data_IF_586837231176
#
_entry.id   IF_586837231176
#
_cell.length_a   1.000
_cell.length_b   1.000
_cell.length_c   1.000
_cell.angle_alpha   90.00
_cell.angle_beta   90.00
_cell.angle_gamma   90.00
#
_symmetry.space_group_name_H-M   'P 1'
#
loop_
_entity.id
_entity.type
_entity.pdbx_description
1 polymer ?
#
# COMPACT_ATOMS: atom_id res chain seq x y z
N UNK A 1 -2.81 29.49 -4.80
CA UNK A 1 -1.71 28.98 -4.46
C UNK A 1 -1.68 27.54 -4.54
N UNK A 2 -1.44 26.47 -5.41
CA UNK A 2 -1.98 25.05 -4.73
C UNK A 2 -1.05 24.38 -3.62
N UNK A 3 -1.22 23.78 -2.70
CA UNK A 3 -0.61 23.86 -1.86
C UNK A 3 0.30 22.17 -2.29
N UNK A 4 1.99 22.14 -2.31
CA UNK A 4 2.35 21.02 -2.56
C UNK A 4 2.22 19.69 -1.97
N UNK A 5 1.97 18.60 -2.16
CA UNK A 5 1.84 17.21 -1.85
C UNK A 5 3.05 16.39 -1.81
N UNK A 6 3.32 16.06 -0.12
CA UNK A 6 4.19 14.90 0.10
C UNK A 6 3.24 13.73 0.14
N UNK A 7 3.03 12.75 -0.52
CA UNK A 7 2.84 11.27 -0.22
C UNK A 7 3.69 10.29 0.62
N UNK A 8 3.28 10.62 2.36
CA UNK A 8 4.40 10.05 3.58
C UNK A 8 4.33 8.65 3.42
N UNK A 9 2.94 7.88 2.46
CA UNK A 9 3.01 6.36 2.54
C UNK A 9 1.80 6.46 1.35
N UNK A 10 2.54 4.97 0.63
CA UNK A 10 2.06 4.42 -0.47
C UNK A 10 2.07 2.98 -0.53
N UNK A 11 1.28 2.18 -1.22
CA UNK A 11 1.51 1.15 -1.53
C UNK A 11 1.78 0.30 -3.06
N UNK A 12 2.62 1.42 -3.69
CA UNK A 12 3.12 1.42 -4.61
C UNK A 12 4.37 0.53 -4.53
N UNK A 13 4.32 -0.47 -5.08
CA UNK A 13 5.38 -1.92 -5.26
C UNK A 13 5.58 -2.24 -6.28
N UNK A 14 6.96 -3.21 -5.95
CA UNK A 14 7.87 -3.39 -7.64
C UNK A 14 7.47 -4.41 -8.63
N UNK A 15 6.12 -5.28 -8.24
CA UNK A 15 4.76 -6.04 -9.09
C UNK A 15 3.68 -5.18 -9.95
N UNK A 16 3.79 -3.74 -9.36
CA UNK A 16 2.38 -3.33 -9.93
C UNK A 16 2.42 -2.37 -11.09
N UNK A 17 2.18 -2.35 -11.92
CA UNK A 17 2.27 -1.32 -13.25
C UNK A 17 1.51 0.12 -12.29
N UNK A 18 2.43 1.10 -11.93
CA UNK A 18 2.12 1.98 -11.61
C UNK A 18 0.98 3.38 -12.20
N UNK A 19 0.90 3.04 -13.42
CA UNK A 19 -0.03 2.98 -13.77
C UNK A 19 -1.60 2.14 -13.98
N UNK A 20 -2.23 2.24 -14.11
CA UNK A 20 -3.15 1.47 -14.08
C UNK A 20 -3.77 1.02 -15.75
N UNK A 21 -3.42 -0.31 -15.57
CA UNK A 21 -3.56 -1.26 -17.07
C UNK A 21 -5.10 -1.58 -17.66
N UNK A 22 -6.29 -1.56 -16.99
CA UNK A 22 -7.50 -1.51 -17.10
C UNK A 22 -8.12 -0.58 -16.55
N UNK A 23 -9.40 0.23 -16.99
CA UNK A 23 -10.66 0.44 -16.11
C UNK A 23 -10.75 -0.14 -14.70
N UNK A 24 -10.66 -1.69 -14.80
CA UNK A 24 -11.27 -2.32 -13.62
C UNK A 24 -9.86 -2.08 -12.37
N UNK A 25 -8.92 -1.60 -12.90
CA UNK A 25 -7.53 -1.51 -11.67
C UNK A 25 -7.83 -0.12 -11.14
N UNK A 26 -8.66 0.33 -11.14
CA UNK A 26 -9.54 1.70 -10.71
C UNK A 26 -10.90 1.47 -10.28
N UNK A 27 -11.82 0.90 -10.94
CA UNK A 27 -12.64 0.94 -10.22
C UNK A 27 -13.12 -0.32 -9.53
N UNK A 28 -12.76 -1.29 -9.63
CA UNK A 28 -12.68 -2.07 -8.49
C UNK A 28 -11.19 -2.35 -7.20
N UNK A 29 -10.41 -0.75 -7.49
CA UNK A 29 -9.81 -0.76 -6.13
C UNK A 29 -10.69 -1.13 -4.87
N UNK A 30 -9.79 -2.17 -3.51
CA UNK A 30 -10.68 -2.74 -2.72
C UNK A 30 -11.48 -1.92 -2.00
N UNK A 31 -11.35 -0.64 -1.48
CA UNK A 31 -11.73 0.16 -0.54
C UNK A 31 -13.10 0.82 -1.20
N UNK A 32 -13.39 1.10 -2.40
CA UNK A 32 -14.25 0.99 -3.94
C UNK A 32 -15.27 0.69 -3.71
N UNK A 33 -14.47 -0.75 -4.09
CA UNK A 33 -15.39 -2.05 -4.75
C UNK A 33 -16.20 -2.72 -3.47
N UNK A 34 -15.62 -2.82 -2.35
CA UNK A 34 -16.24 -2.76 -0.73
C UNK A 34 -17.74 -1.78 -0.52
N UNK A 35 -17.49 -0.45 -0.97
CA UNK A 35 -18.70 0.56 -1.23
C UNK A 35 -19.26 0.35 -2.13
N UNK A 36 -19.33 -0.15 -3.34
CA UNK A 36 -20.07 -0.61 -4.15
C UNK A 36 -20.54 -1.75 -4.16
N UNK A 37 -20.31 -2.66 -3.68
CA UNK A 37 -21.24 -4.09 -2.56
C UNK A 37 -22.08 -3.59 -1.61
N UNK A 38 -21.70 -2.70 -0.85
CA UNK A 38 -22.63 -2.27 -0.22
C UNK A 38 -23.55 -1.47 -0.57
N UNK A 39 -23.47 -1.19 -1.60
CA UNK A 39 -24.79 -0.53 -2.56
C UNK A 39 -25.35 -1.20 -3.95
N UNK A 40 -24.97 -2.65 -3.53
CA UNK A 40 -25.42 -3.73 -4.44
C UNK A 40 -25.23 -3.96 -5.91
N UNK A 41 -23.27 -3.85 -6.02
CA UNK A 41 -22.68 -4.48 -6.82
C UNK A 41 -22.57 -6.04 -6.49
N UNK A 42 -22.95 -6.87 -7.10
CA UNK A 42 -22.93 -8.33 -7.07
C UNK A 42 -21.42 -8.80 -6.52
N UNK A 43 -20.93 -9.85 -6.00
CA UNK A 43 -19.85 -10.21 -5.75
C UNK A 43 -19.59 -11.28 -6.99
N UNK A 44 -20.28 -11.88 -7.58
CA UNK A 44 -20.12 -12.40 -8.54
C UNK A 44 -19.42 -11.57 -9.80
N UNK A 45 -19.25 -10.51 -9.84
CA UNK A 45 -19.01 -9.64 -11.10
C UNK A 45 -18.18 -9.80 -11.96
N UNK A 46 -17.26 -10.92 -11.68
CA UNK A 46 -16.14 -11.23 -12.04
C UNK A 46 -17.06 -12.46 -13.27
N UNK A 47 -17.91 -13.03 -12.95
CA UNK A 47 -18.99 -13.99 -14.13
C UNK A 47 -19.68 -13.37 -14.62
N UNK A 48 -20.11 -12.19 -14.64
CA UNK A 48 -20.75 -11.40 -15.13
C UNK A 48 -20.27 -11.13 -17.00
N UNK A 49 -21.23 -10.72 -17.97
CA UNK A 49 -20.77 -10.50 -19.05
C UNK A 49 -20.75 -8.95 -18.82
N UNK A 50 -19.82 -8.43 -19.91
CA UNK A 50 -19.13 -7.34 -20.03
C UNK A 50 -20.17 -6.11 -20.10
N UNK A 51 -21.29 -6.63 -20.65
CA UNK A 51 -22.38 -5.78 -20.85
C UNK A 51 -22.74 -5.52 -19.32
N UNK A 52 -23.57 -6.51 -18.78
CA UNK A 52 -24.19 -6.65 -17.42
C UNK A 52 -22.98 -6.30 -16.43
N UNK A 53 -21.80 -6.57 -16.04
CA UNK A 53 -20.97 -6.09 -15.40
C UNK A 53 -21.36 -4.17 -15.18
N UNK A 54 -20.57 -3.79 -16.21
CA UNK A 54 -20.66 -2.37 -16.72
C UNK A 54 -22.18 -1.86 -15.98
N UNK A 55 -23.40 -2.96 -16.54
CA UNK A 55 -24.67 -2.14 -16.09
C UNK A 55 -24.85 -1.81 -14.65
N UNK A 56 -24.29 -3.51 -13.84
CA UNK A 56 -24.70 -3.56 -12.01
C UNK A 56 -23.59 -2.35 -11.46
N UNK A 57 -22.38 -2.10 -11.99
CA UNK A 57 -21.64 -0.96 -11.87
C UNK A 57 -22.25 -0.04 -11.75
N UNK A 58 -22.78 0.55 -12.57
CA UNK A 58 -23.33 1.96 -13.31
C UNK A 58 -24.68 2.33 -12.21
N UNK A 59 -25.25 0.96 -11.90
CA UNK A 59 -26.52 0.83 -10.58
C UNK A 59 -25.66 0.68 -9.52
N UNK A 60 -24.72 0.45 -9.23
CA UNK A 60 -24.04 0.99 -7.79
C UNK A 60 -23.65 2.07 -7.79
N UNK A 61 -22.70 2.61 -8.65
CA UNK A 61 -21.83 3.82 -8.66
C UNK A 61 -23.15 4.73 -8.76
N UNK A 62 -23.86 4.66 -8.86
CA UNK A 62 -25.38 6.35 -8.36
C UNK A 62 -25.92 5.78 -7.38
N UNK A 63 -26.24 4.66 -6.99
CA UNK A 63 -26.57 4.27 -5.01
C UNK A 63 -25.59 4.68 -4.28
N UNK A 64 -24.10 4.88 -4.64
CA UNK A 64 -23.04 4.84 -2.89
C UNK A 64 -23.13 6.51 -4.11
N UNK A 65 -23.28 7.26 -4.74
CA UNK A 65 -23.29 9.02 -5.10
C UNK A 65 -22.54 9.32 -3.69
N UNK A 66 -23.00 9.44 -2.48
CA UNK A 66 -23.06 9.98 -1.70
C UNK A 66 -22.15 10.13 -0.77
N UNK A 67 -20.99 8.86 -1.13
CA UNK A 67 -20.18 8.48 -0.05
C UNK A 67 -18.51 9.08 -1.16
N UNK A 68 -17.54 9.59 0.59
CA UNK A 68 -16.10 9.82 0.34
C UNK A 68 -15.85 9.37 -1.54
N UNK A 69 -15.28 7.92 -1.47
CA UNK A 69 -14.98 6.99 -2.18
C UNK A 69 -15.50 7.35 -3.73
N UNK A 70 -16.62 7.44 -3.97
CA UNK A 70 -17.54 7.46 -5.46
C UNK A 70 -17.35 9.08 -5.58
N UNK A 71 -17.18 10.24 -4.66
CA UNK A 71 -16.48 11.63 -4.97
C UNK A 71 -14.92 11.69 -5.38
N UNK A 72 -14.24 10.81 -4.81
CA UNK A 72 -12.73 10.34 -5.41
C UNK A 72 -12.95 10.02 -6.81
N UNK A 73 -13.41 9.06 -6.86
CA UNK A 73 -12.95 8.57 -8.08
C UNK A 73 -14.27 9.33 -9.32
N UNK A 74 -15.44 9.53 -9.31
CA UNK A 74 -15.92 10.75 -10.17
C UNK A 74 -14.66 11.91 -10.72
N UNK A 75 -14.27 12.85 -9.44
CA UNK A 75 -13.63 13.69 -10.14
C UNK A 75 -12.17 13.38 -10.42
N UNK A 76 -11.46 12.19 -10.02
CA UNK A 76 -10.16 11.64 -10.73
C UNK A 76 -10.68 11.21 -12.25
N UNK A 77 -11.73 10.80 -12.24
CA UNK A 77 -12.43 9.89 -13.94
C UNK A 77 -12.09 11.22 -14.69
N UNK A 78 -12.69 12.42 -14.12
CA UNK A 78 -13.13 13.78 -14.60
C UNK A 78 -11.80 14.83 -14.61
N UNK A 79 -11.19 14.16 -14.22
CA UNK A 79 -10.00 15.30 -14.18
C UNK A 79 -8.70 14.97 -14.67
N UNK A 80 -8.32 13.17 -14.54
CA UNK A 80 -7.13 12.40 -15.05
C UNK A 80 -7.53 11.70 -16.52
N UNK A 81 -8.62 11.89 -16.84
CA UNK A 81 -9.36 11.14 -18.19
C UNK A 81 -10.30 11.85 -18.77
N UNK A 82 -11.17 13.17 -18.13
CA UNK A 82 -11.54 13.75 -19.06
C UNK A 82 -13.16 13.53 -19.44
N UNK A 83 -13.46 12.22 -18.06
CA UNK A 83 -14.48 11.06 -18.90
C UNK A 83 -15.43 11.17 -17.03
N UNK A 84 -16.51 11.02 -17.86
CA UNK A 84 -17.87 11.03 -16.63
C UNK A 84 -18.83 9.57 -16.56
N UNK A 85 -18.93 8.39 -15.70
CA UNK A 85 -19.41 7.28 -16.33
C UNK A 85 -21.02 7.60 -15.90
N UNK A 86 -21.56 7.72 -17.01
CA UNK A 86 -22.93 8.17 -16.89
C UNK A 86 -24.01 6.92 -18.09
N UNK A 87 -22.92 6.26 -18.35
CA UNK A 87 -23.54 5.16 -19.21
C UNK A 87 -22.65 4.11 -19.80
N UNK A 88 -22.79 3.52 -19.99
CA UNK A 88 -22.23 2.36 -20.76
C UNK A 88 -21.31 2.28 -22.14
N UNK A 89 -21.39 3.33 -22.97
CA UNK A 89 -20.39 3.88 -23.65
C UNK A 89 -19.26 4.64 -22.83
N UNK A 90 -19.32 5.23 -22.04
CA UNK A 90 -18.30 5.90 -21.28
C UNK A 90 -17.51 5.17 -20.64
N UNK A 91 -17.50 3.97 -20.83
CA UNK A 91 -16.58 2.70 -20.58
C UNK A 91 -15.71 2.81 -21.16
N UNK A 92 -15.85 2.58 -23.03
CA UNK A 92 -15.16 2.96 -24.17
C UNK A 92 -14.21 3.26 -24.21
N UNK A 93 -14.46 5.03 -24.21
CA UNK A 93 -14.11 5.75 -23.58
C UNK A 93 -12.96 5.74 -23.23
N UNK A 94 -13.56 5.38 -21.60
CA UNK A 94 -12.51 4.98 -20.45
C UNK A 94 -11.28 4.63 -20.47
N UNK A 95 -11.69 2.80 -21.18
CA UNK A 95 -11.05 2.03 -21.60
C UNK A 95 -9.96 2.58 -22.63
N UNK A 96 -10.36 3.16 -23.70
CA UNK A 96 -9.22 3.61 -24.58
C UNK A 96 -8.33 5.04 -24.28
N UNK A 97 -8.84 5.62 -23.19
CA UNK A 97 -8.16 6.49 -22.25
C UNK A 97 -7.01 5.87 -21.40
N UNK A 98 -7.34 4.78 -20.69
CA UNK A 98 -6.72 4.09 -19.82
C UNK A 98 -5.89 3.44 -20.34
N UNK A 99 -6.04 2.39 -21.78
CA UNK A 99 -5.06 1.77 -22.64
C UNK A 99 -3.66 3.18 -23.32
N UNK A 100 -4.43 4.29 -23.85
CA UNK A 100 -3.59 5.23 -23.96
C UNK A 100 -2.37 5.44 -22.80
N UNK A 101 -2.86 6.00 -22.18
CA UNK A 101 -2.26 5.97 -20.72
C UNK A 101 -1.27 4.93 -19.98
N UNK A 102 -1.28 3.95 -19.66
CA UNK A 102 -0.81 2.50 -19.77
C UNK A 102 0.52 2.20 -20.25
N UNK A 103 0.13 2.58 -21.23
CA UNK A 103 1.64 2.19 -22.16
C UNK A 103 2.62 3.74 -22.35
N UNK A 104 2.05 4.80 -21.94
CA UNK A 104 2.86 5.98 -21.45
C UNK A 104 3.63 6.01 -20.06
N UNK A 105 5.12 5.72 -20.16
CA UNK A 105 5.65 5.61 -19.41
C UNK A 105 6.27 7.35 -18.61
N UNK A 106 5.92 8.28 -19.10
CA UNK A 106 5.73 9.41 -18.25
C UNK A 106 3.94 9.87 -17.44
N UNK A 107 3.45 8.92 -17.98
CA UNK A 107 1.61 9.73 -17.23
C UNK A 107 1.94 9.03 -15.72
N UNK A 108 2.68 8.79 -14.61
CA UNK A 108 2.68 8.85 -13.08
C UNK A 108 3.47 10.27 -13.04
N UNK A 109 4.33 10.26 -13.80
CA UNK A 109 4.88 12.07 -13.55
C UNK A 109 4.05 13.10 -13.90
N UNK A 110 3.38 12.77 -14.92
CA UNK A 110 2.36 13.72 -15.26
C UNK A 110 1.28 13.99 -14.85
N UNK A 111 0.62 12.70 -13.94
CA UNK A 111 -0.27 12.82 -12.87
C UNK A 111 0.02 13.42 -11.62
N UNK A 112 1.14 13.17 -11.30
CA UNK A 112 1.80 13.52 -9.99
C UNK A 112 1.85 15.30 -10.47
N UNK A 113 2.36 15.52 -11.39
CA UNK A 113 2.13 16.82 -11.69
C UNK A 113 0.47 17.90 -11.70
N UNK A 114 -0.30 17.27 -12.34
CA UNK A 114 -1.50 17.39 -11.80
C UNK A 114 -2.21 17.71 -10.78
N UNK A 115 -1.66 16.94 -9.78
CA UNK A 115 -2.50 16.64 -8.94
C UNK A 115 -1.60 17.18 -7.27
N UNK A 116 -0.31 17.95 -8.11
CA UNK A 116 0.45 18.50 -6.75
C UNK A 116 1.54 17.98 -6.30
N UNK A 117 1.73 16.51 -6.47
CA UNK A 117 2.15 15.72 -5.56
C UNK A 117 3.83 16.12 -6.34
N UNK A 118 4.41 16.20 -5.07
CA UNK A 118 5.99 16.15 -4.78
C UNK A 118 7.03 14.95 -4.68
N UNK A 119 6.84 14.21 -3.78
CA UNK A 119 7.22 12.89 -3.13
C UNK A 119 6.25 12.13 -3.11
N UNK A 120 6.93 10.73 -3.68
CA UNK A 120 5.95 9.67 -3.00
C UNK A 120 6.44 8.62 -2.29
N UNK A 121 6.24 8.41 -1.24
CA UNK A 121 6.99 6.70 -0.27
C UNK A 121 6.20 5.70 -0.87
N UNK A 122 7.57 5.33 -1.17
CA UNK A 122 8.00 3.85 -1.81
C UNK A 122 8.08 2.89 -0.66
N UNK A 123 7.86 1.61 -0.82
CA UNK A 123 8.30 0.13 -0.09
C UNK A 123 9.50 -0.36 -0.71
N UNK A 124 9.07 -0.43 -2.13
CA UNK A 124 10.03 -1.13 -3.20
C UNK A 124 11.41 -0.20 -3.19
N UNK A 125 12.80 -1.29 -3.43
CA UNK A 125 13.90 -0.28 -3.99
C UNK A 125 13.93 -0.14 -5.22
N UNK A 126 13.45 -1.01 -5.45
CA UNK A 126 13.64 -1.53 -7.56
C UNK A 126 12.53 -1.26 -8.17
N UNK A 127 12.11 -0.06 -8.09
CA UNK A 127 10.97 -0.29 -9.27
C UNK A 127 11.21 0.31 -10.46
N UNK A 128 10.67 -0.37 -11.54
CA UNK A 128 11.18 -0.72 -12.95
C UNK A 128 10.25 0.87 -13.58
N UNK A 129 10.34 2.07 -12.94
CA UNK A 129 9.62 3.55 -13.38
C UNK A 129 10.84 4.56 -14.17
N UNK A 130 9.97 5.15 -14.82
CA UNK A 130 10.53 6.23 -15.95
C UNK A 130 11.25 7.16 -14.90
N UNK A 131 12.18 7.30 -15.07
CA UNK A 131 13.36 8.83 -14.68
C UNK A 131 12.49 9.85 -13.78
N UNK A 132 11.19 10.07 -14.32
CA UNK A 132 10.79 11.43 -14.26
C UNK A 132 9.37 11.33 -13.26
N UNK A 133 9.50 9.72 -12.67
CA UNK A 133 8.99 9.66 -11.80
C UNK A 133 9.87 8.78 -10.68
N UNK A 134 10.74 8.44 -11.11
CA UNK A 134 11.72 7.87 -10.28
C UNK A 134 12.89 8.98 -9.09
N UNK A 135 12.49 9.80 -9.39
CA UNK A 135 13.40 11.27 -9.16
C UNK A 135 11.97 11.85 -7.92
N UNK A 136 10.87 11.05 -7.77
CA UNK A 136 10.06 11.71 -7.04
C UNK A 136 9.77 10.49 -6.10
N UNK A 137 10.15 9.78 -5.98
CA UNK A 137 10.34 8.66 -5.35
C UNK A 137 11.27 8.62 -3.92
N UNK A 138 10.45 8.20 -2.93
CA UNK A 138 11.38 8.14 -1.43
C UNK A 138 11.34 6.92 -0.75
N UNK A 139 11.74 6.23 -0.77
CA UNK A 139 12.10 4.90 -0.84
C UNK A 139 12.19 4.30 1.15
N UNK A 140 11.27 4.12 1.61
CA UNK A 140 10.86 4.04 3.02
C UNK A 140 10.83 2.28 3.48
N UNK A 141 12.19 1.51 3.36
CA UNK A 141 12.04 0.47 3.37
C UNK A 141 10.73 -0.61 4.72
N UNK A 142 10.59 -1.55 4.42
CA UNK A 142 10.03 -2.12 5.62
C UNK A 142 10.93 -3.27 6.17
N UNK A 143 10.93 -3.21 7.47
CA UNK A 143 11.64 -4.49 8.47
C UNK A 143 10.53 -4.77 9.11
N UNK A 144 10.64 -6.15 9.17
CA UNK A 144 10.24 -7.40 9.62
C UNK A 144 11.15 -8.72 10.28
N UNK A 145 10.71 -8.66 11.39
CA UNK A 145 11.12 -9.50 12.24
C UNK A 145 10.74 -10.78 11.50
N UNK A 146 11.43 -11.48 10.87
CA UNK A 146 11.19 -12.90 10.42
C UNK A 146 10.68 -13.94 11.14
N UNK A 147 10.15 -14.75 10.92
CA UNK A 147 9.33 -15.86 11.61
C UNK A 147 11.05 -17.14 12.22
N UNK A 148 11.52 -17.31 11.36
CA UNK A 148 12.73 -18.08 11.71
C UNK A 148 13.41 -17.03 12.63
N UNK A 149 13.68 -15.83 12.50
CA UNK A 149 14.33 -14.86 13.96
C UNK A 149 13.49 -15.27 14.79
N UNK A 150 11.93 -15.15 14.90
CA UNK A 150 11.32 -15.42 15.82
C UNK A 150 11.77 -16.46 16.66
N UNK A 151 11.43 -17.54 16.07
CA UNK A 151 11.72 -19.08 16.56
C UNK A 151 13.22 -19.83 17.03
N UNK A 152 14.06 -19.08 15.91
CA UNK A 152 15.25 -18.89 16.64
C UNK A 152 15.35 -18.58 18.23
N UNK A 153 14.61 -17.13 18.60
CA UNK A 153 15.14 -16.68 19.96
C UNK A 153 14.57 -17.09 20.71
N UNK A 154 13.36 -18.03 20.60
CA UNK A 154 12.76 -18.78 21.05
C UNK A 154 13.60 -20.75 22.09
N UNK A 155 14.82 -20.74 21.11
CA UNK A 155 15.50 -22.17 21.21
C UNK A 155 16.64 -22.02 22.35
N UNK A 156 17.81 -21.85 22.02
CA UNK A 156 18.25 -21.39 23.07
C UNK A 156 19.16 -20.25 23.54
N UNK A 157 19.87 -19.98 24.89
CA UNK A 157 20.29 -18.61 24.87
C UNK A 157 20.99 -18.16 24.23
N UNK A 158 21.72 -19.21 23.21
CA UNK A 158 23.22 -18.90 22.05
C UNK A 158 22.20 -18.27 20.88
N UNK A 159 20.49 -19.00 20.80
CA UNK A 159 20.46 -18.64 19.28
C UNK A 159 20.01 -17.39 19.60
N UNK A 160 19.32 -16.79 20.71
CA UNK A 160 18.50 -15.51 20.96
C UNK A 160 19.59 -14.20 20.90
N UNK A 161 20.76 -14.34 21.64
CA UNK A 161 22.44 -13.46 21.10
C UNK A 161 22.16 -13.85 20.15
N UNK A 162 22.08 -14.79 18.85
CA UNK A 162 22.48 -14.75 17.51
C UNK A 162 21.04 -14.21 16.98
N UNK A 163 20.46 -14.47 17.07
CA UNK A 163 18.98 -13.59 16.47
C UNK A 163 19.09 -12.04 17.14
N UNK A 164 19.34 -11.87 18.30
CA UNK A 164 19.69 -10.24 18.92
C UNK A 164 20.95 -9.50 17.82
N UNK A 165 22.00 -10.02 17.32
CA UNK A 165 22.74 -10.04 16.57
C UNK A 165 22.50 -9.67 14.82
N UNK A 166 21.73 -10.81 15.07
CA UNK A 166 20.66 -10.28 13.33
C UNK A 166 19.51 -9.07 13.16
N UNK A 167 18.77 -8.94 14.35
CA UNK A 167 18.67 -7.86 14.06
C UNK A 167 19.10 -6.71 13.90
N UNK A 168 20.24 -6.47 15.11
CA UNK A 168 21.41 -5.43 14.86
C UNK A 168 21.98 -5.67 13.77
N UNK A 169 22.82 -6.45 13.35
CA UNK A 169 23.07 -6.45 11.30
C UNK A 169 22.46 -6.01 10.40
N UNK A 170 20.92 -6.25 10.57
CA UNK A 170 19.86 -6.00 9.35
C UNK A 170 19.42 -4.63 9.32
N UNK A 171 19.69 -4.05 10.77
CA UNK A 171 19.95 -2.55 10.72
C UNK A 171 19.96 -1.95 10.22
N UNK A 172 21.81 -2.14 10.90
CA UNK A 172 22.93 -0.85 10.32
C UNK A 172 22.96 -1.47 9.22
N UNK A 173 22.71 -2.53 8.23
CA UNK A 173 22.62 -2.78 6.67
C UNK A 173 21.83 -1.89 6.36
N UNK A 174 20.13 -1.38 7.00
CA UNK A 174 19.21 -0.44 5.69
C UNK A 174 19.98 0.86 6.53
N UNK A 175 20.08 1.13 7.28
CA UNK A 175 21.12 2.66 8.04
C UNK A 175 22.68 2.90 6.77
N UNK A 176 22.92 1.64 6.53
CA UNK A 176 24.49 1.52 6.05
C UNK A 176 23.90 2.06 4.03
N UNK A 177 22.76 2.04 3.50
CA UNK A 177 21.70 2.39 2.43
C UNK A 177 21.53 3.69 2.28
N UNK A 178 21.35 4.89 3.78
CA UNK A 178 20.93 6.11 4.22
C UNK A 178 19.83 5.88 4.36
N UNK A 179 18.46 5.08 4.51
CA UNK A 179 17.56 5.09 5.12
C UNK A 179 17.25 5.67 6.83
N UNK A 180 17.15 7.14 6.94
CA UNK A 180 16.45 7.76 7.70
C UNK A 180 15.15 7.42 8.58
N UNK A 181 14.93 6.44 7.80
CA UNK A 181 13.16 6.41 8.12
C UNK A 181 12.80 4.94 7.60
N UNK A 182 12.60 3.89 8.83
CA UNK A 182 11.80 3.26 7.48
C UNK A 182 10.00 2.30 8.45
N UNK A 183 9.57 1.36 7.86
CA UNK A 183 8.17 1.05 8.59
C UNK A 183 8.89 -0.21 9.63
N UNK A 184 7.80 -0.43 10.16
CA UNK A 184 7.79 -1.66 11.27
C UNK A 184 6.65 -2.36 11.47
N UNK A 185 6.67 -3.58 11.54
CA UNK A 185 5.46 -4.13 12.36
C UNK A 185 5.42 -4.16 13.63
N UNK A 186 4.78 -3.36 14.43
CA UNK A 186 4.53 -3.60 15.65
C UNK A 186 3.32 -4.50 16.22
N UNK A 187 3.07 -5.00 15.48
CA UNK A 187 1.31 -5.52 16.19
C UNK A 187 1.44 -6.67 17.49
N UNK A 188 2.61 -7.39 17.01
CA UNK A 188 2.77 -8.28 18.79
C UNK A 188 3.01 -7.48 20.20
N UNK A 189 3.74 -6.46 20.11
CA UNK A 189 3.44 -5.57 20.70
C UNK A 189 2.34 -4.62 21.54
N UNK A 190 1.86 -4.39 20.61
CA UNK A 190 0.67 -3.25 19.95
C UNK A 190 -0.99 -3.96 20.97
N UNK A 191 -0.66 -5.57 20.05
CA UNK A 191 -1.50 -6.55 21.12
C UNK A 191 -1.70 -6.90 22.35
N UNK A 192 -0.61 -7.03 23.02
CA UNK A 192 -0.22 -7.36 24.50
C UNK A 192 0.25 -8.63 24.02
N UNK A 193 0.14 -9.23 22.73
CA UNK A 193 1.50 -10.58 23.12
C UNK A 193 2.82 -10.54 23.52
N UNK A 194 3.23 -9.35 23.24
CA UNK A 194 4.66 -9.07 23.59
C UNK A 194 4.45 -8.13 25.04
N UNK A 195 5.13 -8.28 25.83
CA UNK A 195 4.68 -7.05 27.26
C UNK A 195 5.59 -5.76 26.63
N UNK A 196 5.09 -4.38 27.08
CA UNK A 196 5.65 -3.68 26.73
C UNK A 196 6.46 -3.30 27.59
N UNK A 197 6.95 -3.68 28.56
CA UNK A 197 8.27 -3.45 29.28
C UNK A 197 9.14 -4.78 29.34
N UNK A 198 10.60 -4.60 29.14
CA UNK A 198 11.15 -6.07 28.74
C UNK A 198 10.97 -6.95 29.74
N UNK A 199 10.67 -8.34 29.35
CA UNK A 199 10.43 -9.48 30.13
C UNK A 199 11.48 -10.23 29.59
N UNK A 200 11.43 -11.73 30.09
CA UNK A 200 12.40 -12.77 29.69
C UNK A 200 12.48 -13.79 28.78
N UNK A 201 10.89 -12.88 27.86
CA UNK A 201 10.39 -13.89 27.21
C UNK A 201 11.33 -13.18 25.61
N UNK A 202 11.32 -14.10 24.74
CA UNK A 202 12.50 -14.40 23.56
C UNK A 202 11.90 -13.12 22.37
N UNK A 203 10.49 -13.20 22.51
CA UNK A 203 9.79 -12.24 21.54
C UNK A 203 9.87 -11.10 22.09
N UNK A 204 9.55 -10.76 23.24
CA UNK A 204 9.94 -9.49 24.25
C UNK A 204 11.42 -9.30 23.49
N UNK A 205 12.58 -9.81 23.82
CA UNK A 205 13.79 -9.57 24.04
C UNK A 205 14.48 -8.92 22.38
N UNK A 206 13.36 -9.64 21.31
CA UNK A 206 13.68 -9.22 19.93
C UNK A 206 13.62 -7.99 19.85
N UNK A 207 12.11 -7.52 19.91
CA UNK A 207 11.51 -6.60 19.98
C UNK A 207 11.82 -4.84 20.79
N UNK A 208 12.20 -5.41 21.74
CA UNK A 208 12.87 -4.19 23.00
C UNK A 208 14.67 -3.93 22.12
N UNK A 209 15.12 -5.02 21.42
CA UNK A 209 16.21 -5.20 20.57
C UNK A 209 15.99 -3.91 19.52
N UNK A 210 15.58 -4.53 18.83
CA UNK A 210 14.65 -3.65 17.69
C UNK A 210 14.34 -2.11 18.02
N UNK A 211 13.51 -1.66 18.66
CA UNK A 211 13.65 -0.52 19.11
C UNK A 211 14.50 0.19 19.82
N UNK A 212 15.53 -0.37 20.00
CA UNK A 212 16.81 0.24 21.10
C UNK A 212 17.61 0.59 20.01
N UNK A 213 17.73 -0.14 19.03
CA UNK A 213 18.77 -0.50 17.91
C UNK A 213 18.04 0.69 17.33
N UNK A 214 16.85 1.37 16.81
CA UNK A 214 16.31 2.58 16.15
C UNK A 214 16.55 3.81 16.91
N UNK A 215 15.86 3.67 18.21
CA UNK A 215 16.68 4.71 19.42
C UNK A 215 17.97 5.23 18.95
N UNK A 216 18.90 4.45 19.35
CA UNK A 216 20.46 4.19 19.22
C UNK A 216 20.93 5.15 17.89
N UNK A 217 20.38 4.64 16.83
CA UNK A 217 20.69 4.87 15.66
C UNK A 217 19.85 6.36 14.85
N UNK A 218 18.77 6.61 15.62
CA UNK A 218 17.78 8.06 15.41
C UNK A 218 17.14 7.68 14.33
N UNK A 219 17.41 6.42 14.11
CA UNK A 219 15.87 6.11 13.02
C UNK A 219 14.39 6.33 12.99
N UNK A 220 13.96 7.15 12.45
CA UNK A 220 12.16 7.29 12.37
C UNK A 220 11.61 6.09 11.94
N UNK A 221 10.28 5.62 12.61
CA UNK A 221 9.86 4.72 12.30
C UNK A 221 8.44 4.65 11.93
N UNK A 222 7.50 4.43 10.80
CA UNK A 222 6.16 4.15 10.63
C UNK A 222 5.93 3.06 11.20
N UNK A 223 4.32 3.20 11.89
CA UNK A 223 3.96 2.12 12.96
C UNK A 223 2.68 1.86 12.69
N UNK A 224 1.39 1.29 11.97
CA UNK A 224 0.79 0.95 11.89
C UNK A 224 -0.33 0.12 12.93
N UNK A 225 -1.14 0.81 13.78
CA UNK A 225 -1.93 0.15 14.58
C UNK A 225 -3.58 0.12 14.77
N UNK A 226 -3.72 -0.56 15.21
CA UNK A 226 -5.23 -1.09 14.85
C UNK A 226 -5.97 -1.88 13.95
N UNK A 227 -5.27 -2.25 13.31
CA UNK A 227 -5.61 -3.12 12.44
C UNK A 227 -6.24 -4.47 12.74
N UNK A 228 -7.34 -5.12 12.89
CA UNK A 228 -7.82 -6.47 13.17
C UNK A 228 -7.86 -7.40 11.65
N UNK A 229 -6.26 -7.89 11.32
CA UNK A 229 -7.04 -8.81 10.15
C UNK A 229 -7.75 -10.17 10.20
N UNK A 230 -8.63 -10.36 9.23
CA UNK A 230 -9.12 -11.77 9.58
C UNK A 230 -8.09 -12.63 8.96
N UNK A 231 -7.44 -13.67 9.86
CA UNK A 231 -6.83 -14.61 9.11
C UNK A 231 -7.66 -15.93 8.36
N UNK A 232 -8.82 -15.87 8.02
CA UNK A 232 -9.94 -16.86 8.02
C UNK A 232 -9.89 -16.61 6.49
N UNK A 233 -10.04 -15.49 5.97
CA UNK A 233 -10.37 -15.39 4.56
C UNK A 233 -9.07 -14.24 4.15
N UNK A 234 -8.24 -14.92 3.29
CA UNK A 234 -6.94 -14.44 2.56
C UNK A 234 -7.62 -14.52 1.22
N UNK A 235 -8.51 -13.53 0.48
CA UNK A 235 -8.31 -13.21 -0.49
C UNK A 235 -6.98 -12.68 -1.41
N UNK A 236 -6.48 -13.17 -2.01
CA UNK A 236 -4.99 -13.22 -2.58
C UNK A 236 -5.43 -11.58 -4.08
N UNK A 237 -6.39 -10.88 -3.63
CA UNK A 237 -6.88 -9.50 -3.99
C UNK A 237 -6.95 -8.44 -2.96
N UNK A 238 -5.49 -7.78 -3.05
CA UNK A 238 -4.74 -6.62 -2.06
C UNK A 238 -4.79 -6.76 -0.79
N UNK A 239 -4.01 -7.32 -0.38
CA UNK A 239 -3.54 -7.21 1.25
C UNK A 239 -2.00 -6.61 1.44
N UNK A 240 -2.58 -5.03 1.87
CA UNK A 240 -1.09 -4.20 2.36
C UNK A 240 0.03 -4.86 3.43
#
# INVERSE_FOLDING_TARGET
>A
MRANVFDTHTHLDESENVAAANVWDILHYFWFLRELRAAGYPSTDVQLSTADRRDAFLRAFERSRNTYWNTIVRRMLADLFECRLESPRDFDALEEKIAATSCDPEWPAAVCDRIGVKSVVVGARDMDVARSFAERLVVVPYYQISPELRQSAVSTAADADEALARVHTDLDSLRSCGYGTIRVDLEPLLSGRVACEPSDGAEDRLYHAMLAELDRTGTRIQVFCGMKRDTRHHTMLNDP
#
